data_IF_345286308964
#
_entry.id   IF_345286308964
#
_cell.length_a   1.000
_cell.length_b   1.000
_cell.length_c   1.000
_cell.angle_alpha   90.00
_cell.angle_beta   90.00
_cell.angle_gamma   90.00
#
_symmetry.space_group_name_H-M   'P 1'
#
loop_
_entity.id
_entity.type
_entity.pdbx_description
1 polymer ?
#
# COMPACT_ATOMS: atom_id res chain seq x y z
N UNK A 1 21.88 1.05 -22.98
CA UNK A 1 21.94 2.15 -23.70
C UNK A 1 23.32 2.25 -22.57
N UNK A 2 24.80 3.22 -23.72
CA UNK A 2 26.04 3.17 -22.85
C UNK A 2 26.00 4.46 -21.96
N UNK A 3 25.25 4.38 -20.64
CA UNK A 3 25.57 5.86 -19.66
C UNK A 3 26.84 6.71 -19.95
N UNK A 4 28.09 5.92 -19.99
CA UNK A 4 29.19 6.36 -20.57
C UNK A 4 29.17 7.46 -22.06
N UNK A 5 28.76 6.67 -22.84
CA UNK A 5 28.96 7.25 -24.11
C UNK A 5 27.78 8.11 -24.00
N UNK A 6 26.87 7.86 -23.76
CA UNK A 6 25.66 9.38 -23.33
C UNK A 6 26.18 10.57 -22.35
N UNK A 7 26.78 10.16 -21.54
CA UNK A 7 27.24 11.17 -20.66
C UNK A 7 28.34 11.78 -21.65
N UNK A 8 29.23 11.87 -22.26
CA UNK A 8 30.22 12.22 -23.31
C UNK A 8 29.52 13.04 -24.65
N UNK A 9 27.93 12.58 -25.02
CA UNK A 9 27.08 13.60 -25.88
C UNK A 9 26.74 14.67 -24.94
N UNK A 10 26.39 14.48 -23.92
CA UNK A 10 26.02 15.38 -23.07
C UNK A 10 26.79 16.70 -22.59
N UNK A 11 28.01 16.12 -21.77
CA UNK A 11 29.19 16.68 -21.64
C UNK A 11 29.49 17.90 -22.81
N UNK A 12 29.50 17.03 -24.29
CA UNK A 12 29.85 18.24 -25.29
C UNK A 12 28.69 19.45 -25.78
N UNK A 13 27.64 18.72 -25.22
CA UNK A 13 26.33 20.14 -25.60
C UNK A 13 26.02 20.86 -24.34
N UNK A 14 26.39 20.36 -23.32
CA UNK A 14 26.28 21.52 -21.93
C UNK A 14 27.54 22.38 -22.06
N UNK A 15 28.87 21.92 -22.52
CA UNK A 15 30.08 22.67 -22.64
C UNK A 15 29.85 23.64 -23.80
N UNK A 16 29.79 23.45 -24.87
CA UNK A 16 29.31 24.27 -25.78
C UNK A 16 28.30 25.29 -25.69
N UNK A 17 27.10 25.16 -24.40
CA UNK A 17 26.41 26.11 -24.41
C UNK A 17 26.13 26.58 -22.91
N UNK A 18 27.27 26.39 -21.97
CA UNK A 18 27.76 26.73 -20.77
C UNK A 18 28.06 27.91 -20.88
N UNK A 19 26.88 29.33 -19.97
CA UNK A 19 26.81 31.07 -20.04
C UNK A 19 28.45 30.61 -18.81
N UNK A 20 28.69 29.98 -18.13
CA UNK A 20 29.11 30.07 -16.69
C UNK A 20 30.46 29.69 -16.18
N UNK A 21 31.20 28.90 -17.75
CA UNK A 21 32.51 28.24 -17.61
C UNK A 21 32.97 27.14 -16.44
N UNK A 22 31.19 26.63 -15.92
CA UNK A 22 31.71 25.80 -14.83
C UNK A 22 32.62 24.56 -15.36
N UNK A 23 33.06 24.40 -16.61
CA UNK A 23 33.18 23.27 -17.26
C UNK A 23 34.88 23.74 -17.19
N UNK A 24 35.29 24.60 -17.30
CA UNK A 24 37.12 25.07 -17.46
C UNK A 24 38.00 24.96 -17.01
N UNK A 25 37.59 24.09 -15.41
CA UNK A 25 38.63 23.53 -14.61
C UNK A 25 38.69 22.01 -14.69
N UNK A 26 37.51 21.48 -14.82
CA UNK A 26 37.77 19.85 -14.64
C UNK A 26 37.68 19.35 -15.94
N UNK A 27 38.75 17.91 -15.92
CA UNK A 27 38.94 17.55 -16.97
C UNK A 27 37.88 16.86 -17.80
N UNK A 28 37.91 16.72 -19.08
CA UNK A 28 36.49 16.09 -20.06
C UNK A 28 36.09 14.71 -19.30
N UNK A 29 37.31 14.11 -18.72
CA UNK A 29 37.25 12.47 -18.10
C UNK A 29 36.38 12.61 -17.13
N UNK A 30 36.63 13.50 -15.89
CA UNK A 30 36.60 13.79 -14.75
C UNK A 30 34.50 14.16 -14.84
N UNK A 31 34.32 15.19 -15.31
CA UNK A 31 33.10 15.31 -15.93
C UNK A 31 32.10 14.76 -16.56
N UNK A 32 32.70 13.68 -17.64
CA UNK A 32 31.76 12.94 -18.32
C UNK A 32 31.49 11.69 -16.79
N UNK A 33 32.67 11.06 -16.12
CA UNK A 33 32.25 10.17 -15.12
C UNK A 33 31.48 10.67 -14.09
N UNK A 34 31.22 12.24 -13.50
CA UNK A 34 30.50 12.89 -12.94
C UNK A 34 29.14 12.55 -13.48
N UNK A 35 28.81 13.21 -14.94
CA UNK A 35 27.32 12.95 -15.79
C UNK A 35 27.05 11.23 -15.42
N UNK A 36 27.83 10.37 -16.05
CA UNK A 36 27.69 9.09 -15.65
C UNK A 36 27.16 8.64 -14.15
N UNK A 37 27.69 9.25 -13.37
CA UNK A 37 27.22 9.12 -12.22
C UNK A 37 25.48 10.09 -11.99
N UNK A 38 25.45 10.90 -12.42
CA UNK A 38 24.31 12.10 -12.22
C UNK A 38 23.09 10.90 -13.29
N UNK A 39 23.23 10.28 -14.54
CA UNK A 39 22.40 9.31 -15.03
C UNK A 39 22.11 8.04 -14.37
N UNK A 40 22.49 7.70 -13.40
CA UNK A 40 21.86 6.89 -12.23
C UNK A 40 21.54 7.24 -10.94
N UNK A 41 21.12 8.54 -11.40
CA UNK A 41 20.09 8.88 -10.21
C UNK A 41 18.96 10.06 -10.66
N UNK A 42 17.59 9.41 -9.72
CA UNK A 42 16.24 10.11 -10.91
C UNK A 42 16.41 11.51 -10.09
N UNK A 43 16.73 12.02 -9.06
CA UNK A 43 16.98 13.13 -8.76
C UNK A 43 18.06 14.50 -9.87
N UNK A 44 18.66 13.65 -9.76
CA UNK A 44 19.84 14.78 -10.73
C UNK A 44 19.20 14.19 -12.18
N UNK A 45 18.60 12.99 -13.05
CA UNK A 45 18.59 13.05 -14.11
C UNK A 45 16.97 14.07 -14.26
N UNK A 46 16.07 14.20 -13.52
CA UNK A 46 15.36 15.67 -13.33
C UNK A 46 15.77 16.82 -13.47
N UNK A 47 16.54 16.91 -12.89
CA UNK A 47 17.34 18.85 -12.57
C UNK A 47 18.16 18.68 -14.24
N UNK A 48 18.94 17.62 -14.46
CA UNK A 48 19.66 17.32 -15.95
C UNK A 48 18.25 17.92 -17.13
N UNK A 49 17.22 17.06 -16.83
CA UNK A 49 16.12 17.62 -18.03
C UNK A 49 16.16 19.19 -18.02
N UNK A 50 15.85 19.68 -16.76
CA UNK A 50 15.48 20.80 -16.57
C UNK A 50 16.54 21.86 -17.05
N UNK A 51 17.56 21.39 -16.43
CA UNK A 51 18.97 22.54 -16.53
C UNK A 51 19.16 22.41 -19.02
N UNK A 52 18.91 20.85 -19.46
CA UNK A 52 18.52 20.89 -20.92
C UNK A 52 17.23 21.72 -21.59
N UNK A 53 16.07 21.89 -20.93
CA UNK A 53 15.30 22.87 -21.39
C UNK A 53 15.03 24.00 -20.91
N UNK A 54 16.19 24.38 -19.76
CA UNK A 54 16.00 26.02 -19.72
C UNK A 54 17.22 26.55 -20.92
N UNK A 55 18.72 25.62 -21.58
CA UNK A 55 19.51 25.97 -22.68
C UNK A 55 18.86 26.22 -23.60
N UNK A 56 17.64 25.35 -23.92
CA UNK A 56 16.68 25.05 -25.01
C UNK A 56 15.74 26.59 -25.27
N UNK A 57 15.17 26.80 -24.21
CA UNK A 57 14.58 28.22 -24.10
C UNK A 57 15.08 29.35 -24.49
N UNK A 58 16.55 29.03 -24.71
CA UNK A 58 17.43 30.28 -24.75
C UNK A 58 17.83 30.33 -26.23
N UNK A 59 17.84 29.22 -27.41
CA UNK A 59 17.15 29.29 -28.27
C UNK A 59 16.61 29.76 -29.16
N UNK A 60 16.69 30.65 -30.40
CA UNK A 60 15.54 31.51 -31.04
C UNK A 60 15.85 30.53 -32.82
N UNK A 61 16.48 29.55 -32.59
CA UNK A 61 16.62 28.19 -33.71
C UNK A 61 16.08 27.21 -33.42
N UNK A 62 15.35 26.87 -34.35
CA UNK A 62 14.26 25.66 -34.37
C UNK A 62 15.10 24.73 -34.74
N UNK A 63 15.94 24.69 -35.62
CA UNK A 63 16.67 23.80 -36.27
C UNK A 63 17.39 23.02 -35.12
N UNK A 64 18.20 23.96 -34.75
CA UNK A 64 19.36 24.02 -33.24
C UNK A 64 18.67 22.21 -31.77
N UNK A 65 17.31 22.97 -31.85
CA UNK A 65 16.55 22.64 -31.26
C UNK A 65 16.36 20.88 -31.67
N UNK A 66 15.67 20.95 -33.28
CA UNK A 66 15.69 19.63 -33.42
C UNK A 66 16.39 18.61 -33.22
N UNK A 67 17.72 19.13 -33.59
CA UNK A 67 19.04 18.27 -33.85
C UNK A 67 20.10 17.81 -32.80
N UNK A 68 20.15 19.16 -31.54
CA UNK A 68 20.83 18.62 -31.11
C UNK A 68 20.03 18.77 -29.06
N UNK A 69 19.36 19.39 -29.09
CA UNK A 69 18.35 19.01 -28.12
C UNK A 69 17.29 18.20 -28.07
N UNK A 70 16.84 18.05 -29.10
CA UNK A 70 15.79 17.07 -28.94
C UNK A 70 16.17 15.49 -28.62
N UNK A 71 17.12 15.21 -29.66
CA UNK A 71 17.72 13.88 -29.01
C UNK A 71 18.29 13.56 -27.51
N UNK A 72 18.47 14.39 -27.10
CA UNK A 72 19.38 14.39 -25.57
C UNK A 72 18.06 14.34 -24.78
N UNK A 73 17.04 15.23 -24.96
CA UNK A 73 15.98 15.23 -23.66
C UNK A 73 14.84 13.83 -24.17
N UNK A 74 14.98 12.97 -25.30
CA UNK A 74 14.74 11.76 -25.52
C UNK A 74 15.21 10.70 -25.12
N UNK A 75 16.59 10.69 -24.83
CA UNK A 75 17.34 9.98 -24.10
C UNK A 75 17.49 10.07 -22.51
N UNK A 76 17.51 11.02 -22.20
CA UNK A 76 17.60 11.66 -20.89
C UNK A 76 15.91 11.22 -20.10
N UNK A 77 14.88 11.15 -20.80
CA UNK A 77 13.35 10.37 -20.67
C UNK A 77 13.46 9.20 -20.42
N UNK A 78 14.10 8.75 -21.48
CA UNK A 78 14.16 7.32 -21.28
C UNK A 78 14.80 6.54 -20.42
N UNK A 79 16.14 7.24 -19.66
CA UNK A 79 16.62 7.00 -18.56
C UNK A 79 15.61 7.42 -17.39
N UNK A 80 15.01 8.39 -17.38
CA UNK A 80 14.07 9.12 -16.55
C UNK A 80 13.36 7.82 -16.15
N UNK A 81 12.45 7.37 -17.09
CA UNK A 81 11.28 6.53 -17.10
C UNK A 81 12.11 5.04 -16.72
N UNK A 82 13.02 4.75 -17.07
CA UNK A 82 13.98 2.99 -16.03
C UNK A 82 14.35 3.44 -14.99
N UNK A 83 14.70 4.83 -14.40
CA UNK A 83 14.75 4.63 -12.82
C UNK A 83 13.48 5.10 -12.08
N UNK A 84 12.51 5.79 -12.92
CA UNK A 84 11.00 6.00 -11.88
C UNK A 84 10.60 3.92 -12.29
N UNK A 85 11.12 3.22 -13.22
CA UNK A 85 10.18 1.83 -13.22
C UNK A 85 11.08 0.53 -11.67
N UNK A 86 12.60 1.27 -12.14
CA UNK A 86 13.63 0.70 -11.17
C UNK A 86 13.15 1.23 -9.12
N UNK A 87 12.64 2.69 -9.17
CA UNK A 87 12.22 2.78 -7.71
C UNK A 87 10.63 2.15 -8.08
N UNK A 88 10.11 2.21 -8.56
CA UNK A 88 8.76 1.56 -8.09
C UNK A 88 8.62 0.06 -8.12
N UNK A 89 9.39 -0.64 -8.38
CA UNK A 89 9.86 -2.44 -8.25
C UNK A 89 9.70 -2.34 -6.60
N UNK A 90 8.59 -3.60 -6.69
CA UNK A 90 8.56 -3.94 -5.39
C UNK A 90 9.18 -4.94 -5.09
N UNK A 91 10.12 -4.96 -4.37
CA UNK A 91 10.90 -5.84 -3.68
C UNK A 91 10.38 -6.91 -2.48
N UNK A 92 10.56 -8.48 -2.38
CA UNK A 92 10.46 -8.88 -1.37
C UNK A 92 11.57 -8.77 -0.27
N UNK A 93 11.27 -8.48 0.60
CA UNK A 93 12.00 -7.96 1.71
C UNK A 93 13.17 -8.86 2.00
N UNK A 94 14.80 -8.37 1.90
CA UNK A 94 15.82 -9.54 2.19
C UNK A 94 15.93 -10.79 1.04
N UNK A 95 14.99 -11.19 0.06
CA UNK A 95 15.34 -11.97 -0.25
C UNK A 95 15.66 -11.39 -1.65
N UNK A 96 15.91 -10.25 -2.45
CA UNK A 96 16.23 -9.73 -3.48
C UNK A 96 15.15 -10.35 -4.96
N UNK A 97 14.14 -11.04 -4.80
CA UNK A 97 13.28 -11.18 -5.71
C UNK A 97 12.35 -10.10 -5.81
N UNK A 98 12.02 -9.36 -6.74
CA UNK A 98 11.21 -8.55 -7.90
C UNK A 98 9.63 -9.24 -7.83
N UNK A 99 8.83 -8.42 -7.15
CA UNK A 99 7.03 -8.83 -7.52
C UNK A 99 6.92 -8.74 -8.69
N UNK A 100 6.31 -9.51 -9.65
CA UNK A 100 5.87 -9.62 -10.99
C UNK A 100 4.43 -9.35 -10.77
N UNK A 101 3.70 -10.19 -10.31
CA UNK A 101 2.08 -10.31 -10.11
C UNK A 101 2.07 -10.14 -8.89
N UNK A 102 0.97 -9.46 -8.12
CA UNK A 102 0.18 -9.68 -6.92
C UNK A 102 -1.06 -9.62 -7.38
N UNK A 103 -2.14 -10.41 -6.71
CA UNK A 103 -3.35 -10.12 -6.57
C UNK A 103 -3.78 -10.64 -4.61
N UNK A 104 -4.22 -9.25 -4.27
CA UNK A 104 -4.80 -9.17 -3.28
C UNK A 104 -6.27 -9.61 -2.84
N UNK A 105 -6.57 -10.42 -1.95
CA UNK A 105 -8.36 -10.78 -2.57
C UNK A 105 -8.80 -11.36 -0.57
N UNK A 106 -9.36 -11.12 0.15
CA UNK A 106 -9.63 -10.67 1.21
C UNK A 106 -8.87 -10.13 2.07
N UNK A 107 -7.92 -11.05 3.39
CA UNK A 107 -6.62 -10.06 4.23
C UNK A 107 -5.58 -10.42 3.65
N UNK A 108 -5.64 -11.63 2.92
CA UNK A 108 -4.18 -11.53 1.96
C UNK A 108 -3.77 -11.05 0.85
N UNK A 109 -2.57 -11.13 0.36
CA UNK A 109 -2.16 -11.05 -0.98
C UNK A 109 -1.49 -12.25 -1.23
N UNK A 110 -1.36 -12.90 -2.88
CA UNK A 110 -1.12 -13.64 -2.80
C UNK A 110 0.18 -12.97 -3.99
N UNK A 111 1.39 -13.47 -4.46
CA UNK A 111 2.35 -12.76 -4.92
C UNK A 111 3.12 -13.98 -5.45
N UNK A 112 3.82 -13.94 -6.71
CA UNK A 112 4.67 -14.42 -7.27
C UNK A 112 5.97 -13.33 -7.71
N UNK A 113 6.85 -13.60 -7.55
CA UNK A 113 8.28 -12.56 -7.45
C UNK A 113 9.46 -13.54 -8.48
N UNK A 114 10.57 -12.90 -8.92
CA UNK A 114 11.61 -13.32 -9.47
C UNK A 114 12.68 -12.98 -9.22
N UNK A 115 13.53 -13.79 -9.24
CA UNK A 115 15.65 -13.17 -9.14
C UNK A 115 16.13 -14.44 -9.98
N UNK A 116 16.60 -13.62 -11.23
CA UNK A 116 17.15 -14.05 -12.48
C UNK A 116 18.67 -14.21 -12.26
N UNK A 117 18.85 -13.81 -10.49
CA UNK A 117 20.53 -13.93 -9.78
C UNK A 117 20.67 -14.31 -9.12
N UNK A 118 19.57 -15.44 -8.68
CA UNK A 118 19.39 -16.21 -7.25
C UNK A 118 20.79 -17.23 -7.49
N UNK A 119 21.31 -17.11 -6.49
CA UNK A 119 22.73 -18.08 -6.63
C UNK A 119 22.39 -19.52 -6.18
N UNK A 120 21.33 -19.96 -5.58
CA UNK A 120 21.05 -20.96 -5.42
C UNK A 120 20.00 -21.76 -6.90
N UNK A 121 19.90 -20.74 -8.16
CA UNK A 121 19.45 -21.37 -9.02
C UNK A 121 17.91 -21.39 -8.53
N UNK A 122 17.20 -21.10 -7.76
CA UNK A 122 15.73 -20.79 -7.80
C UNK A 122 14.83 -19.31 -8.57
N UNK A 123 15.12 -19.13 -9.42
CA UNK A 123 14.41 -17.59 -10.14
C UNK A 123 13.14 -17.66 -9.98
N UNK A 124 12.30 -17.91 -9.15
CA UNK A 124 10.96 -17.89 -9.19
C UNK A 124 10.66 -18.21 -7.42
N UNK A 125 10.13 -17.45 -6.87
CA UNK A 125 9.14 -17.19 -5.81
C UNK A 125 7.62 -17.23 -6.00
N UNK A 126 6.69 -18.01 -4.92
CA UNK A 126 5.10 -17.53 -4.75
C UNK A 126 5.59 -17.18 -3.17
N UNK A 127 4.67 -16.34 -2.64
CA UNK A 127 4.20 -16.14 -1.20
C UNK A 127 3.33 -15.28 -0.99
N UNK A 128 2.85 -15.98 0.04
CA UNK A 128 1.23 -15.27 0.76
C UNK A 128 1.72 -13.87 1.67
N UNK A 129 1.23 -12.91 0.94
CA UNK A 129 2.15 -11.42 2.06
C UNK A 129 0.50 -11.32 3.27
N UNK A 130 0.59 -10.75 4.47
CA UNK A 130 -0.35 -10.49 5.29
C UNK A 130 0.10 -9.61 5.94
N UNK A 131 -1.25 -8.12 6.24
CA UNK A 131 -0.50 -7.07 7.26
C UNK A 131 -1.25 -7.15 8.24
N UNK A 132 -0.62 -6.95 9.42
CA UNK A 132 -1.40 -6.72 10.31
C UNK A 132 -1.06 -5.46 11.20
N UNK A 133 -1.64 -4.78 10.81
CA UNK A 133 -1.52 -3.04 11.61
C UNK A 133 -0.02 -2.41 11.00
N UNK A 134 1.10 -2.31 11.37
CA UNK A 134 2.35 -2.10 11.63
C UNK A 134 3.43 -3.56 10.94
N UNK A 135 2.60 -4.40 11.04
CA UNK A 135 4.24 -5.60 10.22
C UNK A 135 3.37 -5.98 9.18
N UNK A 136 3.75 -6.26 8.04
CA UNK A 136 4.04 -7.12 7.26
C UNK A 136 4.43 -8.32 7.15
N UNK A 137 3.91 -9.79 7.19
CA UNK A 137 4.16 -10.76 7.14
C UNK A 137 4.46 -11.76 5.65
N UNK A 138 5.58 -11.86 5.13
CA UNK A 138 5.67 -13.27 4.00
C UNK A 138 5.55 -14.75 4.58
N UNK A 139 4.62 -15.56 3.69
CA UNK A 139 4.31 -16.44 4.58
C UNK A 139 4.53 -17.60 3.12
N UNK A 140 3.86 -19.14 3.61
CA UNK A 140 3.57 -19.85 2.39
C UNK A 140 4.81 -19.89 1.68
N UNK A 141 5.89 -19.69 1.13
CA UNK A 141 7.02 -18.82 0.79
C UNK A 141 7.43 -20.24 -0.02
N UNK A 142 7.23 -20.36 -1.52
CA UNK A 142 7.41 -21.06 -2.63
C UNK A 142 8.62 -21.01 -3.36
N UNK A 143 10.02 -21.60 -3.41
CA UNK A 143 10.79 -21.43 -4.87
C UNK A 143 11.03 -21.95 -5.54
N UNK A 144 11.34 -21.94 -6.66
CA UNK A 144 11.81 -23.05 -7.75
C UNK A 144 12.52 -22.23 -8.71
N UNK A 145 13.00 -22.83 -9.98
CA UNK A 145 13.53 -23.00 -10.89
C UNK A 145 12.23 -22.76 -12.20
N UNK A 146 11.51 -23.40 -11.87
CA UNK A 146 11.11 -23.66 -12.79
C UNK A 146 9.37 -22.86 -12.86
N UNK A 147 9.47 -22.00 -13.90
CA UNK A 147 8.26 -21.27 -13.73
C UNK A 147 7.18 -21.39 -13.94
N UNK A 148 6.41 -22.80 -14.46
CA UNK A 148 5.34 -23.53 -14.52
C UNK A 148 5.05 -23.93 -13.11
N UNK A 149 5.76 -24.52 -12.45
CA UNK A 149 5.51 -25.01 -10.94
C UNK A 149 4.92 -23.84 -10.19
N UNK A 150 5.85 -22.51 -10.24
CA UNK A 150 5.39 -21.32 -9.46
C UNK A 150 4.58 -20.67 -9.49
N UNK A 151 4.10 -20.54 -11.45
CA UNK A 151 2.64 -20.30 -11.93
C UNK A 151 1.75 -21.06 -11.22
N UNK A 152 1.82 -22.41 -10.97
CA UNK A 152 0.53 -23.46 -10.75
C UNK A 152 0.02 -23.39 -9.00
N UNK A 153 1.91 -23.20 -8.25
CA UNK A 153 1.87 -22.67 -6.29
C UNK A 153 0.48 -21.52 -6.70
N UNK A 154 0.57 -20.12 -7.59
CA UNK A 154 0.44 -19.29 -7.43
C UNK A 154 -1.42 -19.46 -7.50
N UNK A 155 -1.88 -19.97 -8.82
CA UNK A 155 -3.03 -20.11 -9.27
C UNK A 155 -4.00 -20.71 -8.20
N UNK A 156 -2.86 -21.98 -7.83
CA UNK A 156 -3.78 -22.46 -6.16
C UNK A 156 -3.62 -22.18 -4.99
N UNK A 157 -2.77 -21.87 -5.00
CA UNK A 157 -2.84 -20.89 -3.72
C UNK A 157 -4.16 -19.42 -3.41
N UNK A 158 -4.15 -18.94 -5.04
CA UNK A 158 -5.19 -17.64 -5.47
C UNK A 158 -6.67 -18.56 -5.59
N UNK A 159 -6.99 -19.60 -5.87
CA UNK A 159 -8.13 -20.52 -5.96
C UNK A 159 -8.80 -20.87 -4.36
N UNK A 160 -7.64 -20.90 -3.56
CA UNK A 160 -8.00 -21.54 -2.31
C UNK A 160 -8.37 -20.60 -1.27
N UNK A 161 -8.01 -19.05 -1.45
CA UNK A 161 -8.14 -17.64 -0.79
C UNK A 161 -9.52 -17.86 -1.40
N UNK A 162 -9.60 -17.38 -2.59
CA UNK A 162 -11.46 -17.02 -3.31
C UNK A 162 -12.37 -18.02 -2.89
N UNK A 163 -12.16 -19.52 -2.41
CA UNK A 163 -12.98 -20.49 -1.57
C UNK A 163 -12.81 -20.23 -0.30
N UNK A 164 -12.21 -19.55 0.24
CA UNK A 164 -11.90 -19.01 1.91
C UNK A 164 -12.69 -17.72 1.89
N UNK A 165 -12.66 -16.81 1.13
CA UNK A 165 -13.32 -15.99 1.26
C UNK A 165 -15.06 -15.54 0.51
N UNK A 166 -14.87 -16.74 -0.28
CA UNK A 166 -16.14 -17.13 0.09
C UNK A 166 -17.32 -18.01 0.45
N UNK A 167 -16.40 -18.96 1.51
CA UNK A 167 -17.12 -19.49 2.52
C UNK A 167 -17.33 -18.46 3.82
N UNK A 168 -16.42 -17.68 3.59
CA UNK A 168 -16.35 -16.65 5.15
C UNK A 168 -17.72 -15.58 4.81
N UNK A 169 -17.83 -15.27 3.11
CA UNK A 169 -18.78 -14.00 2.79
C UNK A 169 -20.25 -15.23 3.05
N UNK A 170 -20.02 -16.26 2.95
CA UNK A 170 -21.49 -17.32 3.12
C UNK A 170 -21.99 -17.28 3.94
N UNK A 171 -20.93 -17.01 5.09
CA UNK A 171 -21.64 -17.97 6.36
C UNK A 171 -22.58 -16.92 7.22
N UNK A 172 -22.42 -15.59 6.93
CA UNK A 172 -23.20 -14.37 7.64
C UNK A 172 -23.98 -13.39 6.31
N UNK A 173 -24.05 -14.16 5.39
CA UNK A 173 -24.92 -13.48 4.42
C UNK A 173 -26.13 -12.59 4.56
N UNK A 174 -26.27 -12.13 5.54
CA UNK A 174 -27.61 -11.24 5.91
C UNK A 174 -27.91 -9.99 5.18
N UNK A 175 -27.58 -9.57 4.35
CA UNK A 175 -28.04 -8.48 3.36
C UNK A 175 -27.00 -8.03 2.33
N UNK A 176 -27.54 -8.15 1.03
CA UNK A 176 -26.29 -8.65 -0.44
C UNK A 176 -26.46 -7.09 -0.83
N UNK A 177 -27.58 -6.80 -0.78
CA UNK A 177 -27.98 -5.26 -1.18
C UNK A 177 -26.79 -3.69 -0.75
N UNK A 178 -26.38 -3.64 -1.66
CA UNK A 178 -25.61 -2.18 -0.25
C UNK A 178 -26.48 -1.45 0.47
N UNK A 179 -25.92 -0.45 1.20
CA UNK A 179 -26.13 -0.05 2.18
C UNK A 179 -26.48 1.51 1.43
N UNK A 180 -26.88 2.86 0.65
CA UNK A 180 -26.69 3.64 0.13
C UNK A 180 -27.20 4.98 1.46
N UNK A 181 -26.53 6.06 0.46
CA UNK A 181 -26.65 7.34 1.38
C UNK A 181 -28.76 7.45 1.83
N UNK A 182 -28.94 6.36 0.93
CA UNK A 182 -30.79 6.38 0.84
C UNK A 182 -31.58 6.50 2.44
N UNK A 183 -30.73 5.45 2.88
CA UNK A 183 -30.63 4.49 4.06
C UNK A 183 -29.95 5.60 5.26
N UNK A 184 -29.35 5.76 5.02
CA UNK A 184 -28.69 6.68 6.11
C UNK A 184 -29.03 8.07 6.28
N UNK A 185 -28.90 8.59 7.67
CA UNK A 185 -28.75 10.29 7.92
C UNK A 185 -27.43 11.03 7.19
N UNK A 186 -27.53 12.05 7.06
CA UNK A 186 -26.14 12.08 6.27
C UNK A 186 -24.51 12.06 7.39
N UNK A 187 -23.86 12.13 6.98
CA UNK A 187 -22.69 12.01 7.64
C UNK A 187 -22.45 13.76 7.83
N UNK A 188 -22.92 14.47 8.68
CA UNK A 188 -22.67 15.63 9.35
C UNK A 188 -21.24 15.88 10.42
N UNK A 189 -19.98 16.03 10.19
CA UNK A 189 -18.92 16.80 10.49
C UNK A 189 -19.08 17.20 11.64
N UNK A 190 -20.23 18.36 12.18
CA UNK A 190 -20.37 18.98 13.40
C UNK A 190 -20.51 18.03 14.58
N UNK A 191 -21.26 16.31 14.78
CA UNK A 191 -21.95 15.66 15.02
C UNK A 191 -20.45 14.56 15.36
N UNK A 192 -20.79 14.41 16.20
CA UNK A 192 -19.72 13.19 16.72
C UNK A 192 -20.66 11.73 16.21
N UNK A 193 -20.24 10.61 16.29
CA UNK A 193 -20.74 9.57 15.78
C UNK A 193 -19.79 8.59 16.63
N UNK A 194 -19.05 8.63 17.54
CA UNK A 194 -18.91 7.47 18.93
C UNK A 194 -19.98 6.91 19.40
N UNK A 195 -20.05 5.73 19.48
CA UNK A 195 -21.44 4.57 20.10
C UNK A 195 -22.39 4.36 19.08
N UNK A 196 -22.36 5.12 17.72
CA UNK A 196 -23.33 5.15 16.71
C UNK A 196 -23.02 3.78 15.92
N UNK A 197 -23.85 3.83 15.29
CA UNK A 197 -23.79 2.29 13.91
C UNK A 197 -24.02 3.37 12.91
N UNK A 198 -22.91 3.06 12.03
CA UNK A 198 -22.76 3.44 11.12
C UNK A 198 -22.63 2.71 9.79
N UNK A 199 -23.10 3.31 8.61
CA UNK A 199 -22.74 2.53 7.09
C UNK A 199 -21.18 3.06 6.62
N UNK A 200 -20.69 2.41 6.48
CA UNK A 200 -19.03 2.57 5.67
C UNK A 200 -19.96 2.74 3.70
N UNK A 201 -19.51 3.65 2.88
CA UNK A 201 -19.14 3.80 1.57
C UNK A 201 -18.92 2.47 1.06
N UNK A 202 -19.66 2.10 0.02
CA UNK A 202 -19.52 0.74 -0.57
C UNK A 202 -18.00 0.70 -1.19
N UNK A 203 -17.51 1.62 -1.96
CA UNK A 203 -16.53 1.98 -2.45
C UNK A 203 -15.39 1.98 -1.88
N UNK A 204 -15.47 2.46 -0.11
CA UNK A 204 -14.25 2.27 0.42
C UNK A 204 -13.55 0.77 0.87
N UNK A 205 -14.64 0.04 1.00
CA UNK A 205 -14.57 -1.56 0.77
C UNK A 205 -13.91 -2.07 -0.50
N UNK A 206 -13.06 -3.34 -0.33
CA UNK A 206 -12.77 -4.13 -1.40
C UNK A 206 -13.93 -4.58 -1.75
N UNK A 207 -13.71 -5.08 -3.52
CA UNK A 207 -14.99 -5.35 -4.46
C UNK A 207 -15.63 -6.43 -4.11
N UNK A 208 -15.03 -7.69 -2.93
CA UNK A 208 -15.51 -8.78 -2.37
C UNK A 208 -16.29 -8.59 -1.08
N UNK A 209 -16.29 -7.27 -0.67
CA UNK A 209 -17.10 -6.95 0.79
C UNK A 209 -17.76 -5.71 0.46
N UNK A 210 -18.25 -5.46 -1.01
CA UNK A 210 -19.36 -3.94 -1.29
C UNK A 210 -20.71 -5.24 -1.12
N UNK A 211 -21.05 -5.39 0.25
CA UNK A 211 -21.76 -6.05 0.07
C UNK A 211 -22.48 -5.31 1.58
N UNK A 212 -23.72 -4.73 1.49
CA UNK A 212 -24.80 -4.21 2.94
C UNK A 212 -24.37 -4.52 4.54
N UNK A 213 -24.27 -5.85 4.61
CA UNK A 213 -23.75 -6.90 5.76
C UNK A 213 -22.19 -6.67 6.28
N UNK A 214 -21.85 -5.90 5.27
CA UNK A 214 -20.32 -5.65 5.49
C UNK A 214 -20.15 -4.04 5.95
N UNK A 215 -20.96 -3.19 5.40
CA UNK A 215 -20.83 -2.04 5.60
C UNK A 215 -21.28 -1.82 7.07
N UNK A 216 -21.84 -2.12 7.68
CA UNK A 216 -22.24 -1.84 9.17
C UNK A 216 -21.05 -1.55 10.48
N UNK A 217 -20.99 -1.07 10.77
CA UNK A 217 -20.01 -1.22 11.79
C UNK A 217 -20.41 0.12 13.38
N UNK A 218 -20.01 -1.01 14.23
CA UNK A 218 -19.98 0.55 15.91
C UNK A 218 -19.03 1.42 15.87
N UNK A 219 -18.88 2.12 15.96
CA UNK A 219 -17.95 2.92 15.87
C UNK A 219 -17.43 3.53 17.60
N UNK A 220 -16.32 2.91 17.43
CA UNK A 220 -15.58 3.08 18.84
C UNK A 220 -15.14 4.47 19.17
N UNK A 221 -14.43 5.39 18.74
CA UNK A 221 -13.96 6.16 18.61
C UNK A 221 -12.85 6.45 17.92
N UNK A 222 -11.84 7.69 18.29
CA UNK A 222 -11.23 8.19 17.24
C UNK A 222 -10.92 9.52 16.95
N UNK A 223 -10.40 10.52 16.58
CA UNK A 223 -10.24 11.65 16.61
C UNK A 223 -11.05 12.11 15.41
N UNK A 224 -11.75 11.33 14.20
CA UNK A 224 -12.71 11.28 13.15
C UNK A 224 -13.78 11.11 13.55
N UNK A 225 -13.84 10.58 14.70
CA UNK A 225 -15.57 10.31 15.40
C UNK A 225 -15.75 11.25 15.92
N UNK A 226 -15.42 12.38 16.45
CA UNK A 226 -15.67 13.77 16.72
C UNK A 226 -16.42 14.69 16.36
N UNK A 227 -17.47 15.72 16.91
CA UNK A 227 -17.76 16.42 16.28
C UNK A 227 -16.86 17.46 16.05
N UNK A 228 -16.35 18.34 14.84
CA UNK A 228 -15.51 19.52 14.02
C UNK A 228 -14.18 18.98 14.95
N UNK A 229 -13.63 17.97 13.99
CA UNK A 229 -12.40 17.38 14.45
C UNK A 229 -11.72 17.78 13.40
N UNK A 230 -10.33 17.95 13.67
CA UNK A 230 -8.94 18.25 12.86
C UNK A 230 -8.77 16.61 11.96
N UNK A 231 -8.54 15.81 12.63
CA UNK A 231 -8.46 14.43 12.21
C UNK A 231 -9.39 13.41 11.52
N UNK A 232 -9.43 12.67 10.75
CA UNK A 232 -10.16 11.88 10.36
C UNK A 232 -10.34 10.10 10.56
N UNK A 233 -9.70 9.67 11.38
CA UNK A 233 -9.18 8.53 11.82
C UNK A 233 -11.05 7.66 13.01
N UNK A 234 -11.18 6.88 12.21
CA UNK A 234 -12.97 6.69 12.59
C UNK A 234 -12.46 4.64 13.36
N UNK A 235 -12.22 4.78 14.51
CA UNK A 235 -12.29 3.53 15.20
C UNK A 235 -13.55 2.50 14.92
N UNK A 236 -13.62 1.18 14.69
CA UNK A 236 -15.00 0.70 14.41
C UNK A 236 -14.62 -0.88 14.47
N UNK A 237 -15.91 -1.46 15.22
CA UNK A 237 -16.03 -2.87 15.07
C UNK A 237 -17.17 -3.09 14.11
N UNK A 238 -16.48 -3.72 12.92
CA UNK A 238 -17.89 -4.76 13.00
C UNK A 238 -19.22 -5.63 13.00
N UNK A 239 -20.21 -5.26 12.99
CA UNK A 239 -21.67 -5.88 13.31
C UNK A 239 -21.42 -7.47 12.96
N UNK A 240 -21.16 -7.22 11.36
CA UNK A 240 -21.52 -8.80 10.65
C UNK A 240 -20.30 -10.19 11.70
N UNK A 241 -19.04 -9.47 12.03
CA UNK A 241 -18.49 -10.60 12.52
C UNK A 241 -17.62 -10.23 13.75
N UNK A 242 -18.00 -8.86 14.39
CA UNK A 242 -16.87 -8.67 15.39
C UNK A 242 -15.60 -7.39 15.12
N UNK A 243 -14.91 -8.11 13.85
CA UNK A 243 -13.66 -7.23 13.85
C UNK A 243 -13.90 -6.17 13.77
N UNK A 244 -12.38 -5.71 14.25
CA UNK A 244 -11.96 -4.25 14.47
C UNK A 244 -11.22 -3.62 13.28
N UNK A 245 -11.66 -2.54 13.13
CA UNK A 245 -10.83 -2.11 12.06
C UNK A 245 -10.99 -0.44 12.21
N UNK A 246 -10.68 0.34 11.22
CA UNK A 246 -10.13 1.67 11.17
C UNK A 246 -10.38 2.40 9.49
N UNK A 247 -11.65 2.81 9.80
CA UNK A 247 -11.85 4.24 7.92
C UNK A 247 -11.78 5.02 8.82
N UNK A 248 -11.30 6.20 7.51
CA UNK A 248 -11.53 7.45 7.88
C UNK A 248 -13.00 8.38 7.67
N UNK A 249 -13.09 9.80 8.23
CA UNK A 249 -14.49 10.01 8.34
C UNK A 249 -14.98 10.03 7.31
N UNK A 250 -14.47 10.29 6.04
CA UNK A 250 -14.56 10.93 4.80
C UNK A 250 -15.45 9.55 4.16
N UNK A 251 -14.77 8.02 4.59
CA UNK A 251 -15.39 6.95 4.00
C UNK A 251 -16.94 6.35 4.87
N UNK A 252 -16.92 7.16 5.53
CA UNK A 252 -18.41 6.87 6.37
C UNK A 252 -19.58 7.39 5.43
N UNK A 253 -20.74 6.53 5.62
CA UNK A 253 -21.85 7.01 4.19
C UNK A 253 -22.76 7.85 5.57
N UNK A 254 -22.70 7.35 6.65
CA UNK A 254 -24.02 7.72 7.03
C UNK A 254 -24.22 7.02 8.80
N UNK A 255 -25.11 7.16 9.55
CA UNK A 255 -25.55 6.74 10.63
C UNK A 255 -26.83 6.25 9.94
N UNK A 256 -27.30 5.03 10.12
CA UNK A 256 -27.71 3.95 9.39
C UNK A 256 -29.78 4.28 10.15
N UNK A 257 -30.44 4.70 9.57
CA UNK A 257 -32.07 5.14 9.82
C UNK A 257 -32.85 3.96 10.66
N UNK A 258 -32.51 3.25 10.40
CA UNK A 258 -33.05 1.41 10.10
C UNK A 258 -32.18 0.63 10.77
N UNK A 259 -31.95 0.33 11.84
CA UNK A 259 -30.99 -0.50 11.66
C UNK A 259 -31.72 -2.33 11.58
N UNK A 260 -31.06 -3.53 11.24
CA UNK A 260 -31.42 -4.39 10.42
C UNK A 260 -31.77 -5.08 12.17
N UNK A 261 -32.36 -6.31 11.88
CA UNK A 261 -32.38 -6.75 13.36
C UNK A 261 -31.35 -8.18 13.56
N UNK A 262 -30.83 -8.35 12.48
CA UNK A 262 -29.39 -9.09 12.54
C UNK A 262 -28.30 -8.42 12.79
N UNK A 263 -28.10 -7.22 12.61
CA UNK A 263 -27.13 -6.12 13.37
C UNK A 263 -27.58 -5.86 14.87
N UNK A 264 -29.02 -5.63 15.29
CA UNK A 264 -29.33 -5.37 16.33
C UNK A 264 -28.98 -6.55 17.22
N UNK A 265 -29.08 -7.00 16.57
CA UNK A 265 -28.49 -8.69 17.72
C UNK A 265 -27.25 -8.94 18.16
N UNK A 266 -26.32 -8.79 16.88
CA UNK A 266 -24.93 -8.83 17.08
C UNK A 266 -24.20 -7.17 18.00
N UNK A 267 -24.78 -6.17 17.98
CA UNK A 267 -24.51 -5.11 18.46
C UNK A 267 -24.65 -5.50 19.93
N UNK A 268 -25.73 -5.84 20.07
CA UNK A 268 -25.93 -6.06 21.72
C UNK A 268 -24.90 -7.23 22.20
N UNK A 269 -24.67 -8.13 21.38
CA UNK A 269 -23.47 -9.55 21.57
C UNK A 269 -22.49 -8.60 21.92
N UNK A 270 -21.87 -7.79 21.31
CA UNK A 270 -20.20 -7.19 21.16
C UNK A 270 -20.50 -5.85 22.43
N UNK A 271 -21.86 -5.60 22.88
CA UNK A 271 -21.67 -4.30 24.30
C UNK A 271 -21.54 -5.11 25.21
N UNK A 272 -22.28 -6.64 25.45
CA UNK A 272 -22.68 -7.42 26.70
C UNK A 272 -21.00 -8.00 26.47
N UNK A 273 -20.36 -8.40 25.40
CA UNK A 273 -19.15 -8.98 25.77
C UNK A 273 -17.97 -7.84 26.53
N UNK A 274 -18.06 -6.76 25.93
CA UNK A 274 -17.17 -5.30 26.34
C UNK A 274 -17.32 -5.02 27.62
N UNK A 275 -19.10 -5.19 28.28
CA UNK A 275 -19.41 -5.12 29.74
C UNK A 275 -18.60 -6.11 30.74
N UNK A 276 -19.01 -7.26 30.40
CA UNK A 276 -18.58 -8.95 31.09
C UNK A 276 -16.85 -8.48 31.41
N UNK A 277 -15.83 -8.21 29.81
CA UNK A 277 -14.34 -7.59 29.95
C UNK A 277 -14.33 -6.77 30.94
N UNK A 278 -14.83 -5.53 31.34
CA UNK A 278 -14.69 -4.88 31.62
C UNK A 278 -14.84 -5.13 33.30
N UNK A 279 -15.43 -6.01 33.81
CA UNK A 279 -15.38 -6.48 35.53
C UNK A 279 -14.30 -6.90 35.44
N UNK A 280 -13.37 -6.69 36.89
CA UNK A 280 -12.38 -7.11 37.52
C UNK A 280 -12.54 -8.59 37.40
N UNK A 281 -11.49 -9.59 37.37
CA UNK A 281 -11.36 -10.48 37.94
C UNK A 281 -11.50 -11.49 38.87
N UNK A 282 -12.28 -12.51 40.01
CA UNK A 282 -12.28 -12.40 41.08
C UNK A 282 -10.96 -12.98 41.40
N UNK A 283 -11.02 -12.04 42.90
CA UNK A 283 -9.67 -12.44 43.55
C UNK A 283 -8.88 -14.00 43.48
N UNK A 284 -8.24 -13.91 43.15
CA UNK A 284 -7.40 -15.23 43.35
C UNK A 284 -7.28 -15.47 44.93
N UNK A 285 -7.77 -16.48 45.01
CA UNK A 285 -7.65 -16.88 46.69
C UNK A 285 -6.08 -17.24 47.20
N UNK A 286 -5.54 -16.80 48.03
CA UNK A 286 -3.52 -16.63 48.24
C UNK A 286 -3.77 -18.35 48.73
N UNK A 287 -2.60 -19.16 48.14
CA UNK A 287 -2.49 -20.06 48.49
C UNK A 287 -1.67 -19.49 49.99
N UNK A 288 -2.25 -20.44 51.48
CA UNK A 288 -1.82 -20.20 52.53
C UNK A 288 -0.28 -21.09 52.44
N UNK A 289 1.04 -20.14 52.95
CA UNK A 289 2.27 -20.28 53.35
C UNK A 289 1.85 -21.58 53.98
N UNK A 290 2.20 -22.82 53.65
CA UNK A 290 2.86 -24.14 55.12
C UNK A 290 3.67 -23.23 55.52
N UNK A 291 3.41 -23.50 56.84
CA UNK A 291 4.75 -23.55 57.46
C UNK A 291 5.48 -24.24 58.14
N UNK A 292 6.77 -23.77 58.05
CA UNK A 292 8.13 -24.63 58.09
C UNK A 292 8.07 -24.54 59.73
N UNK A 293 7.52 -25.67 60.63
CA UNK A 293 7.94 -26.19 61.77
C UNK A 293 8.85 -27.49 61.63
N UNK A 294 10.12 -27.41 62.50
CA UNK A 294 11.18 -27.53 62.45
C UNK A 294 10.87 -29.15 63.21
N UNK A 295 11.67 -30.03 63.41
CA UNK A 295 12.25 -31.27 63.79
C UNK A 295 12.90 -31.97 62.96
#
# INVERSE_FOLDING_TARGET
MDNRKFAATLYNFIKENDPHDYYTNTSAEDAIAELESYLSDLEMVNETIKDIEEIADSFDDHEVYVTEVKPLLKCLLEIREKLEAEQSRRMVADTGYEVKQSIRIGNSEILMAENPKAEDGNFYMKAEYTENGFIGEYSQVVVDSDYLEIMWEFAKSLHGQIEKVASEIGKAAYQSEPITARECHPNDYRQGIVGKVVAIKAEALRPEYRRGDMQLVLVDGGNGANADARGNAVFCTHLNNGSRTRFERYDVQGEIKELPAWAAEHLDAIRAEREAAKRPAPPTKARKSKDREAR
#
